data_IF_935117695952
#
_entry.id   IF_935117695952
#
_cell.length_a   1.000
_cell.length_b   1.000
_cell.length_c   1.000
_cell.angle_alpha   90.00
_cell.angle_beta   90.00
_cell.angle_gamma   90.00
#
_symmetry.space_group_name_H-M   'P 1'
#
loop_
_entity.id
_entity.type
_entity.pdbx_description
1 polymer ?
#
# COMPACT_ATOMS: atom_id res chain seq x y z
N UNK A 1 -80.20 18.51 25.06
CA UNK A 1 -78.97 17.90 26.19
C UNK A 1 -78.56 16.37 24.71
N UNK A 2 -77.30 16.91 24.01
CA UNK A 2 -76.82 15.84 23.20
C UNK A 2 -75.88 15.88 22.55
N UNK A 3 -74.86 17.09 23.55
CA UNK A 3 -73.62 17.39 22.49
C UNK A 3 -71.99 16.89 23.36
N UNK A 4 -72.13 16.39 24.20
CA UNK A 4 -70.48 15.94 25.25
C UNK A 4 -70.45 14.73 24.87
N UNK A 5 -70.88 13.55 23.96
CA UNK A 5 -70.37 12.78 24.00
C UNK A 5 -69.20 12.80 23.02
N UNK A 6 -69.29 13.31 21.84
CA UNK A 6 -68.35 13.80 20.60
C UNK A 6 -67.13 14.60 20.97
N UNK A 7 -67.31 15.33 21.79
CA UNK A 7 -66.21 16.05 22.57
C UNK A 7 -64.87 15.38 22.88
N UNK A 8 -65.97 14.55 23.91
CA UNK A 8 -65.32 13.34 24.96
C UNK A 8 -64.63 12.57 24.48
N UNK A 9 -65.02 11.88 23.50
CA UNK A 9 -64.39 10.97 22.18
C UNK A 9 -63.27 10.99 21.58
N UNK A 10 -63.31 12.67 21.27
CA UNK A 10 -61.95 13.46 20.65
C UNK A 10 -61.05 13.81 21.60
N UNK A 11 -61.46 14.39 22.89
CA UNK A 11 -60.10 14.31 23.73
C UNK A 11 -59.53 12.97 24.20
N UNK A 12 -60.34 12.11 24.25
CA UNK A 12 -59.38 10.93 24.74
C UNK A 12 -58.79 10.20 23.23
N UNK A 13 -59.26 10.76 22.30
CA UNK A 13 -58.23 9.93 20.42
C UNK A 13 -57.06 11.05 20.74
N UNK A 14 -57.37 11.92 21.11
CA UNK A 14 -55.61 12.52 21.20
C UNK A 14 -55.00 12.62 22.09
N UNK A 15 -55.74 12.13 23.04
CA UNK A 15 -54.85 12.14 24.40
C UNK A 15 -53.85 10.67 24.12
N UNK A 16 -55.06 9.53 23.60
CA UNK A 16 -53.82 8.20 22.93
C UNK A 16 -53.00 8.61 21.93
N UNK A 17 -53.42 9.65 21.05
CA UNK A 17 -52.35 9.80 19.67
C UNK A 17 -50.86 10.25 20.47
N UNK A 18 -51.11 11.23 21.15
CA UNK A 18 -50.10 12.13 21.92
C UNK A 18 -48.94 11.05 22.59
N UNK A 19 -49.77 10.00 23.52
CA UNK A 19 -49.13 9.11 24.63
C UNK A 19 -48.30 7.62 22.99
N UNK A 20 -48.62 7.92 22.19
CA UNK A 20 -48.32 7.55 21.04
C UNK A 20 -47.18 7.46 20.60
N UNK A 21 -47.36 9.09 20.36
CA UNK A 21 -46.11 9.86 19.70
C UNK A 21 -44.81 9.67 20.59
N UNK A 22 -45.31 9.85 22.21
CA UNK A 22 -44.31 9.98 23.17
C UNK A 22 -43.63 9.03 23.45
N UNK A 23 -44.41 7.96 23.33
CA UNK A 23 -43.63 6.86 23.45
C UNK A 23 -43.13 6.21 21.82
N UNK A 24 -43.31 6.34 20.69
CA UNK A 24 -41.97 6.03 19.70
C UNK A 24 -41.00 7.50 19.58
N UNK A 25 -41.10 8.85 20.55
CA UNK A 25 -39.82 9.35 20.24
C UNK A 25 -38.77 8.94 21.61
N UNK A 26 -39.67 8.18 22.41
CA UNK A 26 -39.14 7.84 23.71
C UNK A 26 -38.13 6.77 23.47
N UNK A 27 -39.05 5.40 22.80
CA UNK A 27 -38.36 4.09 22.02
C UNK A 27 -37.04 5.02 21.03
N UNK A 28 -37.61 6.03 19.63
CA UNK A 28 -36.35 6.85 19.10
C UNK A 28 -35.11 6.73 20.10
N UNK A 29 -35.46 7.75 20.91
CA UNK A 29 -34.07 8.41 21.74
C UNK A 29 -33.41 7.03 22.17
N UNK A 30 -33.94 5.81 23.14
CA UNK A 30 -33.61 4.95 23.61
C UNK A 30 -32.32 3.95 22.32
N UNK A 31 -33.51 3.71 21.63
CA UNK A 31 -32.22 3.31 20.49
C UNK A 31 -31.10 4.26 19.69
N UNK A 32 -31.46 5.76 19.45
CA UNK A 32 -30.17 6.35 19.60
C UNK A 32 -28.88 6.15 20.28
N UNK A 33 -29.70 5.75 21.62
CA UNK A 33 -28.11 5.32 22.91
C UNK A 33 -28.34 4.47 23.27
N UNK A 34 -28.55 3.13 22.25
CA UNK A 34 -28.52 1.83 22.38
C UNK A 34 -29.34 1.42 23.57
N UNK A 35 -30.10 1.61 24.22
CA UNK A 35 -30.53 1.29 25.12
C UNK A 35 -32.12 0.18 25.46
N UNK A 36 -31.62 -0.93 25.87
CA UNK A 36 -33.20 -1.69 25.61
C UNK A 36 -34.22 -1.32 26.31
N UNK A 37 -34.97 -1.33 25.84
CA UNK A 37 -36.36 -1.08 26.55
C UNK A 37 -37.37 -1.90 26.65
N UNK A 38 -37.04 -3.34 26.19
CA UNK A 38 -37.86 -4.73 26.05
C UNK A 38 -38.80 -4.77 24.95
N UNK A 39 -39.08 -3.97 23.84
CA UNK A 39 -39.87 -3.56 22.87
C UNK A 39 -38.79 -4.05 21.55
N UNK A 40 -39.83 -4.49 20.86
CA UNK A 40 -39.24 -4.83 19.26
C UNK A 40 -38.78 -3.14 18.87
N UNK A 41 -37.62 -3.12 18.77
CA UNK A 41 -36.53 -2.63 17.99
C UNK A 41 -37.02 -2.40 16.72
N UNK A 42 -37.18 -1.25 16.06
CA UNK A 42 -38.02 -0.61 14.67
C UNK A 42 -36.80 -0.65 13.07
N UNK A 43 -35.52 0.07 13.76
CA UNK A 43 -34.54 0.19 13.25
C UNK A 43 -33.81 -0.59 12.32
N UNK A 44 -33.79 -1.99 12.78
CA UNK A 44 -32.41 -2.75 13.03
C UNK A 44 -32.93 -3.70 11.80
N UNK A 45 -32.16 -3.89 10.66
CA UNK A 45 -32.41 -4.77 9.92
C UNK A 45 -31.66 -6.24 10.90
N UNK A 46 -33.23 -7.62 9.97
CA UNK A 46 -33.32 -8.67 10.25
C UNK A 46 -31.82 -9.19 10.44
N UNK A 47 -30.99 -8.85 9.74
CA UNK A 47 -29.51 -9.28 10.55
C UNK A 47 -29.05 -8.54 11.75
N UNK A 48 -29.16 -7.21 11.62
CA UNK A 48 -28.56 -6.29 12.96
C UNK A 48 -29.26 -6.86 13.82
N UNK A 49 -30.79 -7.13 13.96
CA UNK A 49 -31.72 -7.87 15.34
C UNK A 49 -30.93 -9.61 15.20
N UNK A 50 -30.68 -10.07 14.40
CA UNK A 50 -29.81 -11.57 14.93
C UNK A 50 -28.65 -11.38 15.36
N UNK A 51 -27.70 -10.57 15.41
CA UNK A 51 -26.43 -9.79 15.99
C UNK A 51 -26.98 -9.61 17.20
N UNK A 52 -27.90 -8.82 17.59
CA UNK A 52 -28.21 -8.81 18.99
C UNK A 52 -28.65 -9.69 19.95
N UNK A 53 -29.40 -10.24 19.19
CA UNK A 53 -30.21 -11.64 19.86
C UNK A 53 -28.88 -13.02 20.26
N UNK A 54 -28.51 -12.55 18.99
CA UNK A 54 -26.94 -13.99 19.22
C UNK A 54 -26.07 -13.34 20.60
N UNK A 55 -25.89 -11.63 20.96
CA UNK A 55 -24.94 -11.59 21.81
C UNK A 55 -25.58 -11.77 23.44
N UNK A 56 -27.22 -11.58 23.24
CA UNK A 56 -27.85 -11.27 24.61
C UNK A 56 -29.00 -12.52 25.16
N UNK A 57 -29.15 -13.74 24.18
CA UNK A 57 -29.39 -15.45 24.71
C UNK A 57 -28.13 -15.83 25.80
N UNK A 58 -28.21 -15.44 26.88
CA UNK A 58 -28.18 -15.59 28.08
C UNK A 58 -26.75 -16.79 28.28
N UNK A 59 -25.30 -16.83 27.56
CA UNK A 59 -24.44 -17.40 27.98
C UNK A 59 -23.06 -16.72 27.32
N UNK A 60 -23.12 -15.26 26.82
CA UNK A 60 -21.83 -14.41 27.02
C UNK A 60 -21.94 -12.98 27.13
N UNK A 61 -22.28 -12.80 28.56
CA UNK A 61 -23.22 -11.33 28.75
C UNK A 61 -21.98 -10.92 30.32
N UNK A 62 -21.65 -11.99 31.12
CA UNK A 62 -21.46 -11.33 32.69
C UNK A 62 -19.80 -11.88 33.02
N UNK A 63 -19.24 -12.52 32.36
CA UNK A 63 -17.40 -12.53 32.07
C UNK A 63 -16.71 -12.47 31.18
N UNK A 64 -15.83 -11.31 30.59
CA UNK A 64 -15.15 -11.11 30.05
C UNK A 64 -13.83 -12.07 30.34
N UNK A 65 -14.02 -13.40 30.46
CA UNK A 65 -12.84 -14.10 31.04
C UNK A 65 -11.57 -13.63 30.69
N UNK A 66 -10.57 -12.85 31.04
CA UNK A 66 -9.43 -12.19 30.83
C UNK A 66 -8.73 -13.00 29.93
N UNK A 67 -8.46 -12.76 28.70
CA UNK A 67 -7.90 -13.61 27.84
C UNK A 67 -6.45 -13.88 28.91
N UNK A 68 -5.72 -15.36 28.10
CA UNK A 68 -4.52 -15.71 28.89
C UNK A 68 -3.74 -14.49 28.63
N UNK A 69 -3.63 -14.02 27.74
CA UNK A 69 -2.69 -12.72 27.10
C UNK A 69 -2.76 -11.38 28.22
N UNK A 70 -4.16 -11.38 28.46
CA UNK A 70 -4.87 -10.14 29.75
C UNK A 70 -4.21 -10.79 31.11
N UNK A 71 -4.01 -11.81 31.90
CA UNK A 71 -3.84 -12.34 32.59
C UNK A 71 -2.44 -12.14 32.82
N UNK A 72 -1.53 -12.69 31.77
CA UNK A 72 -0.03 -12.43 31.86
C UNK A 72 0.19 -10.83 32.12
N UNK A 73 -0.45 -10.27 31.06
CA UNK A 73 -0.24 -8.50 31.54
C UNK A 73 -0.33 -7.97 32.35
N UNK A 74 -1.46 -8.73 33.29
CA UNK A 74 -1.90 -8.04 34.54
C UNK A 74 -0.96 -8.47 35.48
N UNK A 75 -0.32 -9.47 35.72
CA UNK A 75 0.27 -10.22 36.72
C UNK A 75 2.19 -10.37 36.50
N UNK A 76 2.49 -10.49 35.40
CA UNK A 76 3.66 -9.80 35.01
C UNK A 76 4.11 -8.74 34.33
N UNK A 77 4.72 -7.80 35.10
CA UNK A 77 5.19 -6.86 34.52
C UNK A 77 6.04 -6.46 33.70
N UNK A 78 6.92 -7.31 34.07
CA UNK A 78 8.28 -7.77 32.83
C UNK A 78 7.90 -8.31 31.70
N UNK A 79 7.04 -8.89 31.62
CA UNK A 79 6.17 -9.78 30.68
C UNK A 79 6.13 -8.44 29.63
N UNK A 80 4.85 -7.59 30.27
CA UNK A 80 3.93 -6.76 30.00
C UNK A 80 4.70 -5.23 29.04
N UNK A 81 6.46 -5.57 29.87
CA UNK A 81 7.43 -4.27 28.84
C UNK A 81 7.90 -5.15 27.75
N UNK A 82 8.23 -6.62 28.11
CA UNK A 82 8.79 -7.15 26.65
C UNK A 82 7.88 -7.10 25.73
N UNK A 83 6.67 -7.42 25.97
CA UNK A 83 5.56 -7.31 25.11
C UNK A 83 4.89 -5.99 24.24
N UNK A 84 5.03 -5.20 25.34
CA UNK A 84 4.65 -3.55 24.33
C UNK A 84 5.82 -3.59 23.15
N UNK A 85 7.33 -3.58 24.02
CA UNK A 85 8.38 -3.08 23.79
C UNK A 85 8.50 -3.80 21.88
N UNK A 86 8.27 -5.19 22.16
CA UNK A 86 8.08 -6.12 20.93
C UNK A 86 6.98 -5.00 19.67
N UNK A 87 5.74 -5.12 20.34
CA UNK A 87 4.53 -4.53 19.32
C UNK A 87 5.20 -2.75 19.09
N UNK A 88 6.02 -2.38 20.11
CA UNK A 88 6.16 -0.98 19.90
C UNK A 88 7.59 -1.16 18.34
N UNK A 89 8.31 -1.84 18.45
CA UNK A 89 9.23 -2.45 17.39
C UNK A 89 8.16 -2.98 16.23
N UNK A 90 7.26 -3.54 15.88
CA UNK A 90 6.87 -3.85 14.84
C UNK A 90 5.72 -2.80 14.23
N UNK A 91 5.29 -1.88 14.99
CA UNK A 91 4.67 -0.81 14.47
C UNK A 91 5.46 0.36 14.53
N UNK A 92 7.20 0.40 14.54
CA UNK A 92 8.04 1.02 13.86
C UNK A 92 8.52 0.47 12.52
N UNK A 93 8.72 -0.75 12.66
CA UNK A 93 9.26 -1.73 11.68
C UNK A 93 7.89 -1.70 10.19
N UNK A 94 6.61 -1.76 10.79
CA UNK A 94 5.42 -1.53 9.54
C UNK A 94 5.58 0.05 9.49
N UNK A 95 5.65 0.78 10.11
CA UNK A 95 6.05 2.31 9.54
C UNK A 95 7.20 3.02 8.75
N UNK A 96 8.29 2.29 8.73
CA UNK A 96 9.16 2.04 7.68
C UNK A 96 9.40 1.12 6.82
N UNK A 97 8.55 0.16 6.44
CA UNK A 97 8.26 -0.47 5.46
C UNK A 97 6.92 0.32 4.09
N UNK A 98 6.17 0.94 5.02
CA UNK A 98 5.38 1.97 4.14
C UNK A 98 6.28 3.63 3.72
N UNK A 99 6.82 3.64 4.51
CA UNK A 99 7.96 4.66 4.14
C UNK A 99 8.79 4.07 2.68
N UNK A 100 8.89 2.94 2.97
CA UNK A 100 10.00 2.99 1.50
C UNK A 100 9.28 2.58 0.72
N UNK A 101 7.94 1.85 0.47
CA UNK A 101 7.12 1.41 -0.69
C UNK A 101 6.85 3.09 -1.06
N UNK A 102 6.41 4.00 -0.40
CA UNK A 102 5.84 5.12 -0.68
C UNK A 102 6.90 6.24 -1.72
N UNK A 103 8.21 5.48 -1.44
CA UNK A 103 9.67 6.04 -1.90
C UNK A 103 9.94 5.69 -3.62
N UNK A 104 9.74 4.35 -2.96
CA UNK A 104 9.95 3.07 -4.51
C UNK A 104 8.56 3.90 -5.39
N UNK A 105 7.41 4.06 -4.71
CA UNK A 105 6.36 4.25 -5.74
C UNK A 105 6.79 5.60 -6.75
N UNK A 106 7.56 7.02 -6.09
CA UNK A 106 7.84 8.30 -6.46
C UNK A 106 9.01 7.71 -7.06
N UNK A 107 10.17 6.81 -6.84
CA UNK A 107 11.07 6.50 -7.73
C UNK A 107 10.32 6.08 -9.00
N UNK A 108 9.36 5.22 -9.02
CA UNK A 108 9.06 3.95 -10.00
C UNK A 108 8.49 5.30 -11.08
N UNK A 109 7.54 6.08 -10.95
CA UNK A 109 6.99 6.88 -11.31
C UNK A 109 7.64 8.11 -12.07
N UNK A 110 9.09 8.37 -11.69
CA UNK A 110 9.45 9.18 -12.15
C UNK A 110 10.72 8.58 -13.12
N UNK A 111 11.15 6.84 -13.14
CA UNK A 111 11.47 6.04 -13.79
C UNK A 111 10.97 5.96 -15.11
N UNK A 112 9.47 5.91 -15.00
CA UNK A 112 8.82 5.37 -15.90
C UNK A 112 8.56 6.05 -16.94
N UNK A 113 8.21 7.82 -16.38
CA UNK A 113 8.15 8.78 -17.15
C UNK A 113 9.57 9.29 -17.62
N UNK A 114 11.23 8.63 -17.11
CA UNK A 114 11.98 9.12 -18.13
C UNK A 114 12.41 7.85 -19.28
N UNK A 115 11.88 6.92 -19.29
CA UNK A 115 12.00 5.66 -19.94
C UNK A 115 10.84 6.32 -21.06
N UNK A 116 9.58 6.50 -20.63
CA UNK A 116 8.68 7.17 -21.97
C UNK A 116 9.78 8.55 -22.69
N UNK A 117 9.79 9.09 -22.51
CA UNK A 117 11.00 10.47 -22.28
C UNK A 117 12.16 9.94 -23.42
N UNK A 118 12.85 9.08 -23.35
CA UNK A 118 14.05 8.04 -24.02
C UNK A 118 13.57 7.68 -24.87
N UNK A 119 12.13 7.04 -25.08
CA UNK A 119 11.66 6.03 -26.10
C UNK A 119 10.84 6.93 -27.41
N UNK A 120 10.34 8.13 -26.70
CA UNK A 120 10.01 9.49 -27.58
C UNK A 120 11.36 9.98 -28.24
N UNK A 121 12.34 10.26 -27.98
CA UNK A 121 13.65 10.40 -28.59
C UNK A 121 14.16 9.57 -29.46
N UNK A 122 13.95 8.86 -29.37
CA UNK A 122 14.36 7.63 -30.31
C UNK A 122 14.08 7.41 -31.76
N UNK A 123 14.63 6.60 -32.18
CA UNK A 123 14.43 7.08 -33.83
C UNK A 123 13.06 6.04 -34.14
N UNK A 124 11.93 5.98 -34.71
CA UNK A 124 10.90 5.25 -34.97
C UNK A 124 10.86 4.57 -36.77
N UNK A 125 11.12 3.41 -36.88
CA UNK A 125 11.16 2.82 -37.85
C UNK A 125 9.67 3.32 -38.75
N UNK A 126 9.88 2.49 -39.89
CA UNK A 126 8.39 2.70 -40.44
C UNK A 126 7.72 1.17 -40.14
N UNK A 127 8.19 0.29 -38.91
CA UNK A 127 7.12 -0.90 -38.94
C UNK A 127 6.77 -0.60 -37.50
N UNK A 128 7.26 0.79 -36.84
CA UNK A 128 7.00 1.36 -35.68
C UNK A 128 7.72 0.79 -34.50
N UNK A 129 8.91 0.01 -35.20
CA UNK A 129 10.00 -0.53 -33.66
C UNK A 129 10.62 1.07 -33.55
N UNK A 130 11.17 1.34 -32.04
CA UNK A 130 12.37 2.03 -31.91
C UNK A 130 13.46 1.47 -31.68
N UNK A 131 14.67 2.29 -32.41
CA UNK A 131 15.85 1.98 -32.50
C UNK A 131 16.45 3.35 -31.96
N UNK A 132 17.56 2.11 -31.14
CA UNK A 132 18.85 2.90 -30.28
C UNK A 132 20.47 2.84 -31.12
N UNK A 133 21.56 4.06 -31.58
CA UNK A 133 22.39 3.50 -31.51
C UNK A 133 23.30 3.41 -30.05
N UNK A 134 24.38 2.27 -30.21
CA UNK A 134 25.32 2.37 -29.13
C UNK A 134 26.49 3.11 -29.43
N UNK A 135 27.19 2.84 -28.31
CA UNK A 135 28.42 3.73 -28.39
C UNK A 135 30.05 3.38 -30.08
N UNK A 136 29.52 2.37 -30.28
CA UNK A 136 30.43 1.58 -31.45
C UNK A 136 29.79 2.07 -32.95
N UNK A 137 28.57 3.20 -32.40
CA UNK A 137 27.87 3.20 -34.08
C UNK A 137 27.08 2.00 -34.77
N UNK A 138 26.71 0.88 -33.63
CA UNK A 138 25.82 -0.53 -34.23
C UNK A 138 24.42 0.35 -34.14
N UNK A 139 23.36 -0.25 -34.58
CA UNK A 139 21.92 0.44 -33.97
C UNK A 139 21.35 -1.42 -33.87
N UNK A 140 20.75 -1.20 -32.86
CA UNK A 140 19.67 -2.05 -32.01
C UNK A 140 18.37 -1.66 -32.53
N UNK A 141 17.18 -2.11 -32.25
CA UNK A 141 16.11 -1.99 -31.67
C UNK A 141 15.82 -2.06 -30.10
N UNK A 142 14.84 -1.72 -29.26
CA UNK A 142 14.24 -1.79 -28.06
C UNK A 142 14.22 -3.49 -27.56
N UNK A 143 14.05 -4.31 -28.56
CA UNK A 143 13.84 -6.29 -28.14
C UNK A 143 15.63 -6.62 -28.59
N UNK A 144 16.34 -5.54 -28.73
CA UNK A 144 17.55 -5.76 -28.77
C UNK A 144 18.84 -6.29 -30.33
N UNK A 145 17.83 -6.26 -31.27
CA UNK A 145 18.09 -7.25 -32.60
C UNK A 145 19.04 -6.11 -33.33
N UNK A 146 20.00 -6.54 -34.25
CA UNK A 146 20.63 -5.66 -35.16
C UNK A 146 19.86 -4.90 -35.95
N UNK A 147 19.80 -3.83 -36.50
CA UNK A 147 19.21 -2.77 -37.15
C UNK A 147 20.54 -2.93 -38.91
N UNK A 148 20.07 -3.49 -39.85
CA UNK A 148 20.78 -3.12 -41.14
C UNK A 148 21.31 -1.76 -41.10
N UNK A 149 22.29 -1.62 -41.30
CA UNK A 149 22.99 -0.14 -41.79
C UNK A 149 22.51 0.75 -42.88
N UNK A 150 21.84 -0.08 -43.44
CA UNK A 150 21.14 0.69 -45.27
C UNK A 150 19.70 1.08 -44.79
N UNK A 151 18.99 0.66 -43.90
CA UNK A 151 17.63 0.57 -43.54
C UNK A 151 17.58 2.19 -42.61
N UNK A 152 18.71 2.08 -41.97
CA UNK A 152 19.25 3.66 -40.73
C UNK A 152 19.94 4.87 -41.13
N UNK A 153 20.34 4.61 -42.93
CA UNK A 153 21.37 6.02 -43.40
C UNK A 153 19.80 6.90 -43.61
N UNK A 154 20.72 8.45 -43.50
CA UNK A 154 20.16 9.32 -43.52
C UNK A 154 18.93 9.59 -42.35
N UNK A 155 19.13 8.55 -41.04
CA UNK A 155 18.35 9.21 -39.53
C UNK A 155 19.51 10.03 -39.11
N UNK A 156 19.16 11.12 -38.39
CA UNK A 156 19.63 12.12 -37.33
C UNK A 156 19.86 11.65 -36.25
N UNK A 157 21.18 11.52 -35.76
CA UNK A 157 21.79 10.60 -34.36
C UNK A 157 22.46 11.48 -33.27
N UNK A 158 22.38 13.20 -33.55
CA UNK A 158 23.24 13.75 -33.17
C UNK A 158 22.96 14.28 -31.63
N UNK A 159 21.32 13.98 -31.33
CA UNK A 159 20.50 15.16 -30.30
C UNK A 159 19.53 13.63 -29.46
N UNK A 160 20.21 12.64 -29.64
CA UNK A 160 19.46 11.04 -29.31
C UNK A 160 19.88 10.19 -28.44
N UNK A 161 19.31 9.79 -27.31
CA UNK A 161 20.05 9.03 -26.21
C UNK A 161 20.80 8.28 -26.34
N UNK A 162 21.77 7.14 -26.16
CA UNK A 162 22.52 6.19 -26.44
C UNK A 162 21.97 5.54 -25.85
N UNK A 163 22.06 3.66 -26.91
CA UNK A 163 21.39 2.50 -26.47
C UNK A 163 21.43 1.87 -25.03
N UNK A 164 22.87 2.58 -24.47
CA UNK A 164 23.08 1.57 -22.88
C UNK A 164 22.46 2.84 -21.88
N UNK A 165 22.10 4.16 -22.05
CA UNK A 165 21.49 4.85 -21.58
C UNK A 165 19.81 4.30 -21.24
N UNK A 166 18.91 3.93 -22.22
CA UNK A 166 17.92 3.29 -22.62
C UNK A 166 18.28 2.14 -21.55
N UNK A 167 19.20 1.17 -21.67
CA UNK A 167 19.51 -0.66 -21.25
C UNK A 167 19.24 0.20 -19.73
N UNK A 168 19.92 0.82 -18.89
CA UNK A 168 20.46 1.49 -17.72
C UNK A 168 18.86 1.48 -16.75
N UNK A 169 18.06 2.45 -17.51
CA UNK A 169 17.19 2.77 -16.91
C UNK A 169 16.03 1.82 -16.63
N UNK A 170 16.08 0.20 -18.16
CA UNK A 170 15.07 -0.51 -17.87
C UNK A 170 15.86 -1.33 -16.37
N UNK A 171 17.31 -1.76 -16.36
CA UNK A 171 17.96 -2.15 -15.79
C UNK A 171 17.71 -1.77 -14.27
N UNK A 172 17.69 -0.04 -14.11
CA UNK A 172 16.97 0.36 -12.69
C UNK A 172 15.44 -0.14 -12.27
N UNK A 173 14.76 -0.13 -13.68
CA UNK A 173 13.42 -0.47 -12.96
C UNK A 173 12.96 -1.65 -12.56
N UNK A 174 14.10 -2.86 -13.44
CA UNK A 174 14.25 -4.35 -13.00
C UNK A 174 14.57 -4.17 -11.30
N UNK A 175 15.54 -3.61 -10.99
CA UNK A 175 15.96 -3.76 -9.65
C UNK A 175 14.93 -3.06 -8.35
N UNK A 176 14.01 -2.16 -8.97
CA UNK A 176 13.58 -1.28 -8.05
C UNK A 176 12.30 -2.04 -8.20
N UNK A 177 11.73 -3.16 -8.50
CA UNK A 177 10.87 -3.92 -8.77
C UNK A 177 11.12 -5.18 -7.39
N UNK A 178 12.34 -5.76 -7.91
CA UNK A 178 13.41 -6.84 -6.80
C UNK A 178 12.78 -6.31 -5.84
N UNK A 179 13.12 -4.70 -5.22
CA UNK A 179 13.02 -3.61 -4.19
C UNK A 179 11.88 -3.65 -3.65
N UNK A 180 10.87 -3.42 -4.56
CA UNK A 180 9.59 -3.82 -4.32
C UNK A 180 9.02 -4.77 -3.22
N UNK A 181 9.21 -6.13 -3.95
CA UNK A 181 9.25 -7.42 -4.03
C UNK A 181 9.68 -8.28 -2.50
N UNK A 182 10.81 -7.45 -1.93
CA UNK A 182 11.49 -7.69 -1.15
C UNK A 182 10.62 -6.98 0.15
N UNK A 183 10.43 -5.79 -0.12
CA UNK A 183 9.50 -4.89 0.95
C UNK A 183 8.68 -5.62 1.16
N UNK A 184 7.69 -5.67 0.17
CA UNK A 184 6.37 -6.84 0.32
C UNK A 184 6.15 -7.86 1.17
N UNK A 185 7.46 -8.81 0.83
CA UNK A 185 7.83 -9.85 2.07
C UNK A 185 8.49 -9.77 3.57
N UNK A 186 8.99 -8.51 3.85
CA UNK A 186 9.26 -8.13 4.95
C UNK A 186 7.51 -7.40 5.29
N UNK A 187 6.76 -7.07 4.67
CA UNK A 187 5.59 -6.47 5.20
C UNK A 187 4.75 -7.51 5.62
N UNK A 188 5.14 -8.69 5.13
CA UNK A 188 3.92 -10.12 5.43
C UNK A 188 4.20 -10.86 6.77
N UNK A 189 5.92 -11.04 6.62
CA UNK A 189 6.58 -11.32 7.65
C UNK A 189 5.72 -10.38 8.99
N UNK A 190 6.05 -9.28 9.07
CA UNK A 190 5.77 -8.35 10.21
C UNK A 190 4.40 -8.54 10.43
N UNK A 191 3.62 -8.70 9.52
CA UNK A 191 1.68 -8.59 9.87
C UNK A 191 1.64 -10.04 10.57
N UNK A 192 2.53 -10.91 10.38
CA UNK A 192 2.19 -12.43 10.65
C UNK A 192 3.04 -12.37 12.47
N UNK A 193 3.89 -12.43 12.20
CA UNK A 193 4.54 -11.44 13.76
C UNK A 193 3.35 -10.65 14.49
N UNK A 194 2.78 -10.13 14.02
CA UNK A 194 2.15 -8.92 14.64
C UNK A 194 0.90 -9.82 15.15
N UNK A 195 0.12 -10.53 14.62
CA UNK A 195 -0.60 -11.46 15.25
C UNK A 195 -0.24 -12.54 15.78
N UNK A 196 0.35 -13.08 15.85
CA UNK A 196 1.40 -14.08 17.46
C UNK A 196 1.49 -13.20 18.25
N UNK A 197 1.99 -11.71 18.20
CA UNK A 197 1.89 -10.78 19.69
C UNK A 197 0.66 -10.66 20.06
N UNK A 198 -0.23 -10.44 19.18
CA UNK A 198 -2.02 -10.04 19.58
C UNK A 198 -2.79 -11.23 19.82
N UNK A 199 -2.04 -12.75 19.92
CA UNK A 199 -2.98 -13.67 20.31
C UNK A 199 -3.33 -13.80 21.19
N UNK A 200 -4.37 -14.14 21.79
CA UNK A 200 -5.25 -13.41 23.39
C UNK A 200 -5.50 -15.54 23.89
N UNK A 201 -5.15 -16.39 22.80
CA UNK A 201 -5.43 -17.15 23.51
C UNK A 201 -4.21 -17.98 23.36
N UNK A 202 -3.46 -17.91 22.90
CA UNK A 202 -1.93 -18.82 23.01
C UNK A 202 -0.82 -17.91 22.98
N UNK A 203 -0.54 -17.18 23.79
CA UNK A 203 0.51 -16.19 24.15
C UNK A 203 1.63 -16.41 24.28
N UNK A 204 3.01 -15.63 23.53
CA UNK A 204 4.07 -16.24 23.44
C UNK A 204 4.43 -16.28 24.95
N UNK A 205 5.89 -17.09 24.98
CA UNK A 205 6.60 -16.83 25.79
C UNK A 205 7.85 -15.96 25.51
N UNK A 206 8.58 -15.69 26.54
CA UNK A 206 9.36 -14.33 26.94
C UNK A 206 10.56 -15.07 25.63
N UNK A 207 11.10 -16.12 25.48
CA UNK A 207 12.32 -16.27 24.69
C UNK A 207 11.49 -16.49 23.07
N UNK A 208 10.37 -16.74 22.77
CA UNK A 208 9.44 -16.66 21.47
C UNK A 208 9.23 -14.88 21.49
N UNK A 209 9.24 -14.10 22.33
CA UNK A 209 9.15 -12.62 21.85
C UNK A 209 10.67 -12.01 21.82
N UNK A 210 11.51 -12.74 22.25
CA UNK A 210 13.06 -12.44 21.90
C UNK A 210 13.25 -12.59 20.69
N UNK A 211 13.09 -13.47 20.19
CA UNK A 211 13.54 -14.42 18.64
C UNK A 211 12.45 -13.60 17.86
N UNK A 212 11.10 -13.24 17.73
CA UNK A 212 10.45 -12.66 17.06
C UNK A 212 11.61 -11.07 17.52
N UNK A 213 11.88 -10.47 18.34
CA UNK A 213 12.54 -9.23 17.98
C UNK A 213 13.75 -8.70 17.52
N UNK A 214 14.54 -10.33 17.79
CA UNK A 214 15.76 -10.28 17.10
C UNK A 214 15.89 -10.50 15.07
N UNK A 215 14.64 -11.48 14.74
CA UNK A 215 14.25 -11.19 13.56
C UNK A 215 13.43 -10.06 12.97
N UNK A 216 12.95 -9.29 13.65
CA UNK A 216 13.00 -7.46 13.47
C UNK A 216 13.97 -6.63 13.10
N UNK A 217 14.62 -6.34 13.85
CA UNK A 217 16.05 -6.24 13.90
C UNK A 217 16.47 -6.43 12.82
N UNK A 218 16.80 -7.52 12.54
CA UNK A 218 17.39 -8.21 11.35
C UNK A 218 16.55 -7.22 9.95
N UNK A 219 15.57 -7.62 9.94
CA UNK A 219 14.17 -7.32 8.98
C UNK A 219 14.42 -5.37 8.81
N UNK A 220 14.86 -4.84 9.79
CA UNK A 220 15.03 -3.79 10.12
C UNK A 220 16.18 -2.96 9.24
N UNK A 221 17.17 -3.65 9.43
CA UNK A 221 18.64 -3.79 9.03
C UNK A 221 18.44 -4.01 7.65
N UNK A 222 17.63 -4.97 6.81
CA UNK A 222 17.38 -5.14 5.46
C UNK A 222 16.80 -3.81 4.77
N UNK A 223 15.58 -3.34 5.70
CA UNK A 223 14.83 -2.12 4.66
C UNK A 223 15.80 -0.97 4.97
N UNK A 224 17.04 -0.92 5.73
CA UNK A 224 17.66 0.16 5.84
C UNK A 224 18.42 -0.10 4.17
N UNK A 225 19.08 -1.33 4.24
CA UNK A 225 19.94 -1.11 2.80
C UNK A 225 19.06 -0.68 2.00
N UNK A 226 18.01 -1.49 1.32
CA UNK A 226 16.74 -1.53 0.29
C UNK A 226 16.36 -0.04 0.36
N UNK A 227 16.24 0.65 1.28
CA UNK A 227 16.15 2.47 1.21
C UNK A 227 17.45 2.57 0.70
N UNK A 228 18.15 2.48 0.94
CA UNK A 228 19.39 3.26 0.36
C UNK A 228 19.99 2.43 -0.95
N UNK A 229 19.47 1.76 -1.37
CA UNK A 229 19.95 1.22 -2.79
C UNK A 229 18.72 2.06 -3.99
N UNK A 230 17.73 2.06 -3.03
CA UNK A 230 16.13 3.06 -3.40
C UNK A 230 16.84 4.48 -4.02
N UNK A 231 17.72 4.92 -2.97
CA UNK A 231 18.41 6.66 -3.23
C UNK A 231 19.08 6.55 -4.24
N UNK A 232 20.12 5.74 -4.34
CA UNK A 232 21.02 5.47 -5.12
C UNK A 232 20.35 5.27 -6.41
N UNK A 233 19.06 4.41 -6.81
CA UNK A 233 18.50 5.16 -8.35
C UNK A 233 18.05 6.27 -8.30
N UNK A 234 17.12 6.70 -7.51
CA UNK A 234 16.70 8.18 -7.57
C UNK A 234 18.16 8.92 -7.65
N UNK A 235 18.91 9.05 -7.47
CA UNK A 235 20.10 10.10 -7.29
C UNK A 235 20.84 9.47 -8.69
N UNK A 236 21.17 8.54 -9.16
CA UNK A 236 21.08 8.06 -10.42
C UNK A 236 20.36 8.54 -11.71
N UNK A 237 19.07 8.73 -11.34
CA UNK A 237 17.95 9.12 -12.49
C UNK A 237 18.26 10.67 -12.07
N UNK A 238 18.22 11.06 -11.36
CA UNK A 238 18.13 12.72 -11.30
C UNK A 238 19.59 13.21 -11.82
N UNK A 239 20.72 12.65 -12.12
CA UNK A 239 22.11 12.98 -12.68
C UNK A 239 21.73 13.15 -13.52
N UNK A 240 21.08 11.83 -14.56
CA UNK A 240 21.33 11.51 -16.01
C UNK A 240 20.65 12.57 -16.40
N UNK A 241 19.58 13.75 -15.82
CA UNK A 241 19.16 14.36 -16.62
C UNK A 241 19.63 15.82 -16.80
N UNK A 242 21.04 15.87 -16.15
CA UNK A 242 21.42 16.85 -16.49
C UNK A 242 22.91 17.10 -17.02
N UNK A 243 23.14 15.40 -17.43
CA UNK A 243 24.35 15.15 -18.79
C UNK A 243 23.85 14.85 -20.32
N UNK A 244 23.15 15.50 -20.42
CA UNK A 244 22.80 16.01 -21.85
C UNK A 244 24.28 16.98 -22.41
N UNK A 245 25.62 16.59 -21.88
CA UNK A 245 26.96 16.70 -21.96
C UNK A 245 26.63 16.39 -24.18
N UNK A 246 27.07 17.76 -24.68
CA UNK A 246 27.14 17.74 -26.46
C UNK A 246 27.90 16.63 -26.60
N UNK A 247 27.24 15.71 -27.29
CA UNK A 247 28.09 14.32 -27.99
C UNK A 247 29.61 14.88 -28.64
N UNK A 248 30.69 15.11 -28.38
CA UNK A 248 31.79 15.25 -29.09
C UNK A 248 31.43 14.91 -30.48
N UNK A 249 32.27 15.74 -31.08
CA UNK A 249 31.90 16.09 -32.75
C UNK A 249 32.46 14.63 -33.16
N UNK A 250 31.70 13.78 -33.28
CA UNK A 250 32.25 12.62 -34.27
C UNK A 250 32.00 12.74 -35.40
N UNK A 251 33.61 13.10 -36.53
CA UNK A 251 33.68 13.39 -37.67
C UNK A 251 33.58 12.00 -38.54
N UNK A 252 32.22 11.70 -38.73
CA UNK A 252 31.92 10.65 -39.42
C UNK A 252 32.93 10.11 -40.96
N UNK A 253 33.50 9.35 -40.10
CA UNK A 253 34.81 8.69 -41.27
C UNK A 253 34.26 8.04 -42.40
N UNK A 254 33.06 8.42 -43.49
CA UNK A 254 32.71 8.43 -44.58
C UNK A 254 33.59 7.94 -45.24
N UNK A 255 34.13 6.34 -45.09
CA UNK A 255 34.75 5.49 -45.44
C UNK A 255 34.25 5.86 -47.46
N UNK A 256 34.62 6.39 -48.05
CA UNK A 256 34.79 6.90 -49.51
C UNK A 256 35.26 5.24 -49.83
N UNK A 257 34.38 4.61 -50.26
CA UNK A 257 34.38 2.83 -50.87
C UNK A 257 35.03 3.96 -52.51
N UNK A 258 36.23 3.91 -52.95
CA UNK A 258 37.07 4.10 -54.23
C UNK A 258 36.59 2.68 -54.82
N UNK A 259 35.65 2.77 -55.72
CA UNK A 259 35.82 1.55 -56.83
C UNK A 259 36.36 2.33 -58.04
N UNK A 260 37.97 0.99 -58.37
CA UNK A 260 38.53 1.24 -59.69
C UNK A 260 38.17 -0.37 -59.85
#
# INVERSE_FOLDING_TARGET
>A
MSLTHTEEFNVIAKAQKERALQQDRDDYNNELHGNVTGRIQRFLSREAFEDNQSTHSGKKASTAKLSALDILLLNDPEYAKVHKAALDENRATQAKVTDLQNQIDRVMAKLDKKIADTLDQAITLPDGRKIFMNKAGEVYSTDGELIDPAIVEGYDWNDRPPLEHYLSLTQNRTELIEISDEADTISLRNGERREKLEDSHDPLDHEEIQELRDEEKSDMGRLEQLNNRTKSIDTAISNASTTHEKAPDQEIAVSKLNLF
#
